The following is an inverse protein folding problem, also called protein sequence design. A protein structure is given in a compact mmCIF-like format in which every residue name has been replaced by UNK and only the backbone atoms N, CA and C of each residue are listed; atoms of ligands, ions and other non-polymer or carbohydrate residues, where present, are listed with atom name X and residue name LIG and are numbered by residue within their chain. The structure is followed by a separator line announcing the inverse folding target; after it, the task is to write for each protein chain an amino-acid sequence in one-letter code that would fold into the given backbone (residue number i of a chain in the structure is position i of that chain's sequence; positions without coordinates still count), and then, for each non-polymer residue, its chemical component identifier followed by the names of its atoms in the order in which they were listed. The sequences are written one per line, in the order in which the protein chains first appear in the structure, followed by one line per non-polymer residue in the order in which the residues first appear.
data_IF_824735234150
#
_entry.id   IF_824735234150
#
_cell.length_a   1.000
_cell.length_b   1.000
_cell.length_c   1.000
_cell.angle_alpha   90.00
_cell.angle_beta   90.00
_cell.angle_gamma   90.00
#
_symmetry.space_group_name_H-M   'P 1'
#
loop_
_entity.id
_entity.type
_entity.pdbx_description
1 polymer ?
#
# COMPACT_ATOMS: atom_id res chain seq x y z
N UNK A 1 6.25 -27.77 17.48
CA UNK A 1 5.80 -26.54 17.31
C UNK A 1 6.14 -25.63 17.71
N UNK A 2 6.12 -24.65 15.95
CA UNK A 2 6.36 -23.55 15.54
C UNK A 2 5.53 -22.56 16.01
N UNK A 3 6.04 -21.98 17.14
CA UNK A 3 5.15 -20.71 17.89
C UNK A 3 5.19 -19.59 16.96
N UNK A 4 4.34 -19.50 16.34
CA UNK A 4 4.67 -18.25 15.30
C UNK A 4 4.52 -17.24 15.58
N UNK A 5 6.05 -16.60 15.67
CA UNK A 5 6.02 -15.14 16.36
C UNK A 5 5.41 -13.98 15.88
N UNK A 6 5.03 -13.47 16.67
CA UNK A 6 3.73 -12.37 16.41
C UNK A 6 4.53 -11.51 15.44
N UNK A 7 3.97 -10.86 14.28
CA UNK A 7 4.47 -9.72 13.23
C UNK A 7 5.28 -8.63 14.25
N UNK A 8 6.20 -8.22 14.00
CA UNK A 8 6.87 -7.20 15.03
C UNK A 8 6.97 -6.26 13.66
N UNK A 9 5.45 -5.60 13.96
CA UNK A 9 5.33 -3.99 12.79
C UNK A 9 6.16 -3.31 13.47
N UNK A 10 6.64 -2.83 14.74
CA UNK A 10 7.69 -1.68 14.99
C UNK A 10 8.95 -1.60 14.08
N UNK A 11 9.31 -3.06 14.02
CA UNK A 11 11.03 -3.34 13.53
C UNK A 11 10.16 -3.28 11.67
N UNK A 12 9.18 -3.54 10.86
CA UNK A 12 9.01 -3.37 9.95
C UNK A 12 8.72 -2.08 9.58
N UNK A 13 7.87 -0.98 10.28
CA UNK A 13 7.95 0.21 10.27
C UNK A 13 9.91 1.23 9.80
N UNK A 14 10.51 0.42 10.99
CA UNK A 14 12.09 1.23 11.44
C UNK A 14 12.87 0.36 9.87
N UNK A 15 12.48 -0.51 9.59
CA UNK A 15 13.30 -0.94 8.37
C UNK A 15 12.76 -0.57 6.97
N UNK A 16 11.21 -0.02 7.00
CA UNK A 16 10.73 0.66 5.85
C UNK A 16 11.44 2.26 6.03
N UNK A 17 11.69 2.86 6.95
CA UNK A 17 12.28 4.34 6.91
C UNK A 17 13.46 4.15 6.39
N UNK A 18 14.03 2.95 7.31
CA UNK A 18 15.50 3.29 6.56
C UNK A 18 15.91 2.90 4.97
N UNK A 19 15.14 1.93 4.32
CA UNK A 19 14.50 1.71 2.84
C UNK A 19 14.42 2.53 2.31
N UNK A 20 13.73 3.69 2.33
CA UNK A 20 13.33 5.06 2.38
C UNK A 20 14.54 6.15 1.95
N UNK A 21 14.50 6.21 3.20
CA UNK A 21 15.83 7.60 3.95
C UNK A 21 17.39 7.64 2.46
N UNK A 22 17.31 8.67 2.01
CA UNK A 22 18.54 8.98 1.27
C UNK A 22 18.22 7.88 -0.08
N UNK A 23 17.40 7.24 -0.78
CA UNK A 23 17.27 6.93 -1.82
C UNK A 23 16.87 7.72 -2.66
N UNK A 24 17.12 7.54 -3.65
CA UNK A 24 17.06 8.52 -5.12
C UNK A 24 15.52 8.23 -5.84
N UNK A 25 15.01 9.01 -5.38
CA UNK A 25 13.11 8.99 -5.90
C UNK A 25 12.48 7.71 -4.53
N UNK A 26 11.56 7.35 -4.74
CA UNK A 26 10.29 6.46 -4.12
C UNK A 26 10.48 5.31 -4.80
N UNK A 27 10.75 5.20 -5.79
CA UNK A 27 10.22 4.20 -6.19
C UNK A 27 11.56 2.83 -6.01
N UNK A 28 12.34 2.90 -5.71
CA UNK A 28 13.51 1.55 -5.30
C UNK A 28 13.03 1.20 -3.82
N UNK A 29 12.97 2.55 -3.22
CA UNK A 29 12.48 2.03 -1.71
C UNK A 29 10.96 1.42 -1.45
N UNK A 30 9.97 1.37 -2.31
CA UNK A 30 8.80 1.15 -2.52
C UNK A 30 8.87 -0.14 -2.95
N UNK A 31 10.04 -0.61 -3.63
CA UNK A 31 9.87 -1.54 -4.13
C UNK A 31 10.78 -3.08 -3.49
N UNK A 32 11.69 -2.25 -2.64
CA UNK A 32 12.65 -2.72 -0.97
C UNK A 32 11.34 -3.29 -0.35
N UNK A 33 10.23 -2.41 0.10
CA UNK A 33 9.59 -1.88 0.82
C UNK A 33 8.55 -3.36 0.59
N UNK A 34 7.89 -3.03 -0.60
CA UNK A 34 6.92 -4.91 -0.90
C UNK A 34 7.34 -5.92 -0.88
N UNK A 35 9.03 -6.14 -1.30
CA UNK A 35 9.11 -7.31 -1.23
C UNK A 35 9.95 -7.46 0.37
N UNK A 36 10.08 -6.69 1.70
CA UNK A 36 10.29 -6.77 2.81
C UNK A 36 9.03 -7.54 2.85
N UNK A 37 7.91 -6.70 3.30
CA UNK A 37 6.39 -7.15 3.40
C UNK A 37 6.44 -7.86 3.24
N UNK A 38 6.57 -8.71 1.97
CA UNK A 38 5.69 -9.83 1.38
C UNK A 38 6.26 -11.19 2.08
N UNK A 39 8.15 -11.28 2.46
CA UNK A 39 8.58 -12.14 3.30
C UNK A 39 8.26 -11.96 4.65
N UNK A 40 7.83 -11.40 5.09
CA UNK A 40 7.77 -10.74 6.78
C UNK A 40 6.22 -11.54 7.22
N UNK A 41 5.12 -11.01 5.87
CA UNK A 41 3.90 -10.89 6.46
C UNK A 41 3.30 -12.37 6.39
N UNK A 42 2.93 -13.21 7.62
CA UNK A 42 2.46 -14.52 7.05
C UNK A 42 0.63 -14.62 6.57
N UNK A 43 0.62 -15.63 5.86
CA UNK A 43 -0.67 -15.73 5.27
C UNK A 43 -0.80 -14.54 4.50
N UNK A 44 -0.36 -14.09 3.48
CA UNK A 44 -0.91 -13.26 2.32
C UNK A 44 -0.51 -13.60 1.19
N UNK A 45 -1.02 -13.05 0.01
CA UNK A 45 -0.64 -14.00 -1.60
C UNK A 45 -0.44 -12.06 -2.42
N UNK A 46 -0.58 -11.43 -1.66
CA UNK A 46 -0.32 -9.92 -2.28
C UNK A 46 0.17 -9.04 -1.36
N UNK A 47 1.02 -7.84 -1.66
CA UNK A 47 1.39 -6.90 -1.48
C UNK A 47 2.21 -6.12 -1.88
N UNK A 48 1.62 -4.42 -1.80
CA UNK A 48 2.29 -3.90 -2.82
C UNK A 48 1.56 -1.95 -2.34
N UNK A 49 1.79 -1.30 -3.79
CA UNK A 49 1.47 -0.08 -3.89
C UNK A 49 0.77 0.12 -4.81
N UNK A 50 -0.23 0.63 -4.92
CA UNK A 50 -1.31 1.68 -5.97
C UNK A 50 -0.81 3.12 -5.39
N UNK A 51 -0.32 3.65 -6.60
CA UNK A 51 -0.05 5.86 -6.83
C UNK A 51 -1.19 6.27 -7.72
N UNK A 52 -1.49 7.39 -6.72
CA UNK A 52 -3.03 8.05 -7.03
C UNK A 52 -2.20 8.68 -8.22
N UNK A 53 -3.08 8.67 -9.59
CA UNK A 53 -2.74 9.84 -10.63
C UNK A 53 -4.29 10.38 -11.08
N UNK A 54 -4.08 11.64 -12.06
CA UNK A 54 -5.30 12.19 -12.17
C UNK A 54 -5.63 11.65 -13.14
N UNK A 55 -6.63 11.28 -12.97
CA UNK A 55 -7.93 10.62 -13.53
C UNK A 55 -8.58 11.43 -14.20
N UNK A 56 -9.75 10.66 -15.71
CA UNK A 56 -11.02 11.27 -16.35
C UNK A 56 -11.79 12.52 -15.11
N UNK A 57 -12.22 13.17 -15.25
CA UNK A 57 -12.96 14.48 -14.79
C UNK A 57 -12.47 15.00 -13.34
N UNK A 58 -11.22 14.76 -13.20
CA UNK A 58 -10.43 15.34 -12.10
C UNK A 58 -10.62 14.34 -10.53
N UNK A 59 -10.58 13.33 -11.17
CA UNK A 59 -10.89 12.37 -9.92
C UNK A 59 -9.35 11.40 -9.92
N UNK A 60 -9.15 10.75 -8.80
CA UNK A 60 -8.10 10.31 -8.77
C UNK A 60 -7.81 8.66 -8.71
N UNK A 61 -7.42 8.30 -9.95
CA UNK A 61 -7.75 6.98 -10.44
C UNK A 61 -6.40 6.47 -9.83
N UNK A 62 -5.89 4.73 -9.51
CA UNK A 62 -4.58 4.12 -8.92
C UNK A 62 -4.35 3.67 -9.81
N UNK A 63 -2.89 3.79 -9.99
CA UNK A 63 -1.89 2.93 -10.92
C UNK A 63 -1.03 1.84 -10.42
N UNK A 64 -1.30 0.68 -10.96
CA UNK A 64 0.04 0.04 -10.30
C UNK A 64 1.49 0.38 -9.93
N UNK A 65 1.62 0.37 -8.85
CA UNK A 65 3.45 0.29 -8.46
C UNK A 65 4.29 -0.75 -7.63
N UNK A 66 5.30 -0.91 -6.97
CA UNK A 66 5.71 -1.78 -7.53
C UNK A 66 5.02 -2.78 -6.40
N UNK A 67 5.20 -3.80 -6.04
CA UNK A 67 4.52 -5.05 -4.61
C UNK A 67 5.08 -6.19 -4.94
N UNK A 68 4.84 -7.25 -4.05
CA UNK A 68 5.08 -8.89 -4.51
C UNK A 68 3.90 -9.63 -4.31
N UNK A 69 4.18 -10.40 -5.06
CA UNK A 69 2.89 -11.67 -5.62
C UNK A 69 2.84 -11.40 -6.86
N UNK A 70 1.71 -11.68 -7.31
CA UNK A 70 0.82 -12.60 -8.77
C UNK A 70 0.79 -11.29 -9.42
N UNK A 71 1.18 -11.27 -10.54
CA UNK A 71 0.69 -9.93 -11.53
C UNK A 71 -0.80 -9.25 -10.98
N UNK A 72 -1.03 -8.48 -11.07
CA UNK A 72 -2.53 -7.17 -10.59
C UNK A 72 -3.21 -6.47 -11.24
N UNK A 73 -4.19 -6.14 -11.58
CA UNK A 73 -4.83 -4.85 -12.19
C UNK A 73 -3.89 -3.30 -12.91
N UNK A 74 -3.69 -3.08 -13.61
CA UNK A 74 -2.72 -2.06 -13.98
C UNK A 74 -3.26 -0.48 -13.86
N UNK A 75 -4.74 -0.70 -13.64
CA UNK A 75 -5.50 0.70 -12.46
C UNK A 75 -6.80 0.29 -12.32
N UNK A 76 -6.97 1.13 -11.11
CA UNK A 76 -8.36 0.81 -10.38
C UNK A 76 -8.63 2.40 -10.12
N UNK A 77 -9.99 2.68 -10.93
CA UNK A 77 -10.79 3.65 -10.93
C UNK A 77 -11.14 4.13 -9.65
N UNK A 78 -11.55 5.24 -9.03
CA UNK A 78 -11.37 5.84 -8.36
C UNK A 78 -13.22 5.40 -7.33
N UNK A 79 -12.93 5.45 -6.25
CA UNK A 79 -14.22 4.69 -5.35
C UNK A 79 -14.50 3.18 -6.21
N UNK A 80 -13.55 2.44 -6.54
CA UNK A 80 -13.84 0.91 -7.32
C UNK A 80 -12.96 0.63 -6.15
N UNK A 81 -13.76 -0.82 -6.33
CA UNK A 81 -13.15 -1.94 -5.32
C UNK A 81 -12.61 -1.11 -4.01
N UNK A 82 -11.48 -2.10 -2.64
CA UNK A 82 -11.31 -1.75 -1.80
C UNK A 82 -10.74 -0.84 -1.70
N UNK A 83 -9.19 -0.71 -2.93
CA UNK A 83 -8.27 0.70 -3.07
C UNK A 83 -9.30 1.79 -3.44
N UNK A 84 -9.80 1.87 -4.29
CA UNK A 84 -10.56 2.54 -4.90
C UNK A 84 -11.43 3.73 -3.85
N UNK A 85 -11.87 2.72 -2.73
CA UNK A 85 -12.80 3.36 -1.49
C UNK A 85 -11.96 3.72 -0.46
N UNK A 86 -10.47 3.48 -0.11
CA UNK A 86 -10.26 3.48 0.35
C UNK A 86 -9.72 5.43 0.15
N UNK A 87 -9.38 5.65 -0.94
CA UNK A 87 -8.90 7.03 -1.77
C UNK A 87 -10.24 7.90 -1.47
N UNK A 88 -11.73 7.32 -1.98
CA UNK A 88 -12.61 8.31 -2.03
C UNK A 88 -13.05 8.53 -0.25
N UNK A 89 -12.54 7.38 0.43
CA UNK A 89 -13.32 7.69 1.46
C UNK A 89 -11.91 8.69 2.33
N UNK A 90 -11.35 8.62 2.05
CA UNK A 90 -9.51 9.09 2.91
C UNK A 90 -9.52 8.09 4.15
N UNK A 91 -9.57 7.16 4.03
CA UNK A 91 -9.95 6.46 5.46
C UNK A 91 -9.52 4.84 4.98
N UNK A 92 -8.32 4.37 6.15
CA UNK A 92 -8.01 2.12 5.80
C UNK A 92 -9.22 1.78 5.51
N UNK A 93 -9.16 0.88 5.04
CA UNK A 93 -10.29 -0.30 4.92
C UNK A 93 -9.66 -1.84 5.65
N UNK A 94 -10.56 -1.93 6.17
CA UNK A 94 -9.80 -3.49 6.41
C UNK A 94 -11.35 -4.09 6.57
N UNK A 95 -11.31 -5.19 5.52
CA UNK A 95 -12.29 -6.03 4.79
C UNK A 95 -11.98 -7.61 4.96
N UNK A 96 -12.70 -8.27 5.80
CA UNK A 96 -13.13 -9.43 6.57
C UNK A 96 -13.18 -10.45 5.53
N UNK A 97 -13.32 -10.50 4.48
CA UNK A 97 -14.36 -10.97 3.36
C UNK A 97 -14.44 -9.92 2.10
N UNK A 98 -13.51 -10.44 0.71
CA UNK A 98 -13.58 -9.34 0.08
C UNK A 98 -14.66 -9.79 -0.96
N UNK A 99 -15.33 -10.91 -1.19
CA UNK A 99 -17.08 -11.15 -1.87
C UNK A 99 -18.00 -10.23 -1.41
N UNK A 100 -18.06 -9.91 0.25
CA UNK A 100 -19.26 -9.22 0.68
C UNK A 100 -19.29 -7.91 0.76
N UNK A 101 -17.91 -7.61 -0.19
CA UNK A 101 -17.36 -6.04 -0.27
C UNK A 101 -18.36 -5.43 -1.10
N UNK A 102 -18.87 -4.44 -1.32
CA UNK A 102 -19.67 -4.15 -2.39
C UNK A 102 -18.79 -3.11 -3.67
N UNK A 103 -19.08 -4.09 -4.73
CA UNK A 103 -17.66 -3.00 -6.04
C UNK A 103 -16.28 -3.68 -6.01
N UNK A 104 -15.94 -4.88 -5.02
CA UNK A 104 -14.94 -5.52 -5.10
C UNK A 104 -14.41 -5.75 -6.49
N UNK A 105 -13.20 -5.51 -6.79
CA UNK A 105 -12.40 -5.65 -8.10
C UNK A 105 -11.79 -7.06 -7.86
N UNK A 106 -11.85 -8.21 -8.72
CA UNK A 106 -11.07 -9.04 -7.71
C UNK A 106 -9.93 -8.99 -9.00
N UNK A 107 -8.49 -8.60 -8.43
CA UNK A 107 -7.64 -8.36 -9.06
C UNK A 107 -6.74 -9.82 -9.01
N UNK A 108 -6.95 -10.55 -7.90
CA UNK A 108 -6.80 -12.05 -7.76
C UNK A 108 -7.83 -12.85 -7.28
N UNK A 109 -8.45 -13.60 -7.64
CA UNK A 109 -9.27 -14.65 -7.62
C UNK A 109 -8.77 -15.15 -6.15
N UNK A 110 -7.39 -15.66 -5.49
CA UNK A 110 -7.56 -16.20 -4.46
C UNK A 110 -7.60 -14.93 -3.37
N UNK A 111 -7.95 -14.07 -3.52
CA UNK A 111 -7.48 -12.85 -2.20
C UNK A 111 -8.92 -13.15 -1.62
N UNK A 112 -9.26 -13.42 -0.31
CA UNK A 112 -10.68 -13.57 0.60
C UNK A 112 -10.75 -12.39 1.68
N UNK A 113 -9.33 -11.73 2.39
CA UNK A 113 -9.80 -10.45 3.12
C UNK A 113 -8.84 -9.76 2.41
N UNK A 114 -8.38 -8.23 2.96
CA UNK A 114 -7.63 -7.44 2.68
C UNK A 114 -7.67 -6.41 3.39
N UNK A 115 -6.72 -5.34 3.78
CA UNK A 115 -5.97 -4.02 4.22
C UNK A 115 -5.23 -3.12 3.31
N UNK A 116 -6.09 -2.28 3.27
CA UNK A 116 -5.65 -0.81 2.74
C UNK A 116 -5.40 0.29 3.51
N UNK A 117 -4.33 1.29 3.38
CA UNK A 117 -4.11 1.96 4.13
C UNK A 117 -3.83 3.20 2.83
N UNK A 118 -4.22 4.32 2.89
CA UNK A 118 -4.16 5.74 2.51
C UNK A 118 -2.43 6.15 2.96
N UNK A 119 -1.96 6.64 2.08
CA UNK A 119 -0.63 7.10 1.73
C UNK A 119 -0.78 8.56 1.00
N UNK A 120 -0.22 9.71 2.35
CA UNK A 120 -0.34 11.02 2.28
C UNK A 120 0.90 11.72 1.63
N UNK A 121 1.48 12.66 0.72
CA UNK A 121 2.12 13.78 0.60
C UNK A 121 1.67 14.85 0.86
N UNK A 122 3.34 15.90 1.58
CA UNK A 122 2.54 17.44 1.75
C UNK A 122 2.86 18.15 0.69
N UNK A 123 2.45 18.93 -0.25
CA UNK A 123 2.14 19.31 -0.99
C UNK A 123 3.26 20.85 -1.34
N UNK A 124 3.44 21.55 -2.08
CA UNK A 124 4.73 22.51 -1.73
C UNK A 124 4.18 23.65 -1.36
N UNK A 125 2.74 23.46 -1.11
CA UNK A 125 1.39 24.54 -0.47
C UNK A 125 1.29 23.90 0.71
N UNK A 126 1.75 23.07 1.23
CA UNK A 126 1.62 22.95 2.61
C UNK A 126 0.15 22.03 2.61
N UNK A 127 -0.22 22.06 1.77
CA UNK A 127 -1.28 21.12 1.85
C UNK A 127 -1.67 19.58 1.88
N UNK A 128 -2.07 18.70 2.63
CA UNK A 128 -1.95 16.93 2.38
C UNK A 128 -2.77 16.51 1.29
N UNK A 129 -2.01 15.69 0.30
CA UNK A 129 -2.80 15.23 -0.96
C UNK A 129 -2.53 13.56 -0.91
N UNK A 130 -3.77 13.02 -1.36
CA UNK A 130 -3.13 11.43 -1.21
C UNK A 130 -2.19 11.03 -2.51
N UNK A 131 -1.12 10.16 -2.07
CA UNK A 131 -0.12 9.70 -2.88
C UNK A 131 -0.97 8.28 -3.62
N UNK A 132 -1.45 7.55 -2.62
CA UNK A 132 -1.54 6.36 -3.45
C UNK A 132 -2.11 5.70 -1.92
N UNK A 133 -2.18 4.13 -1.95
CA UNK A 133 -2.68 3.06 -0.74
C UNK A 133 -1.20 2.32 -0.93
N UNK A 134 -1.15 1.67 0.19
CA UNK A 134 -0.17 0.31 0.71
C UNK A 134 -1.55 -0.24 0.68
N UNK A 135 -1.52 -1.74 0.20
CA UNK A 135 -2.72 -2.89 -0.10
C UNK A 135 -2.05 -4.09 0.13
N UNK A 136 -2.50 -4.67 1.17
CA UNK A 136 -2.38 -5.86 0.99
C UNK A 136 -3.57 -7.13 1.16
N UNK A 137 -3.52 -8.21 0.76
CA UNK A 137 -4.34 -9.62 0.04
C UNK A 137 -3.66 -10.67 1.25
N UNK A 138 -4.99 -11.24 1.57
CA UNK A 138 -4.65 -12.56 2.13
C UNK A 138 -5.57 -13.43 1.22
N UNK A 139 -5.14 -15.42 0.95
CA UNK A 139 -6.25 -16.10 0.35
C UNK A 139 -7.03 -16.28 1.80
N UNK A 140 -7.05 -16.15 3.13
CA UNK A 140 -7.72 -16.59 4.43
C UNK A 140 -8.74 -15.47 5.04
N UNK A 141 -10.03 -15.93 5.14
CA UNK A 141 -10.86 -15.07 5.69
C UNK A 141 -10.47 -14.58 6.77
N UNK A 142 -10.85 -12.92 7.23
CA UNK A 142 -10.50 -12.40 8.44
C UNK A 142 -9.45 -12.75 8.89
N UNK A 143 -7.86 -12.79 7.79
CA UNK A 143 -6.61 -12.40 8.30
C UNK A 143 -6.30 -11.22 9.14
N UNK A 144 -6.70 -10.15 8.30
CA UNK A 144 -6.45 -8.94 9.00
C UNK A 144 -7.14 -8.70 9.98
N UNK A 145 -6.42 -8.02 11.33
CA UNK A 145 -7.40 -7.53 12.70
C UNK A 145 -6.68 -6.04 12.58
N UNK A 146 -7.12 -5.26 13.64
CA UNK A 146 -7.08 -4.22 14.38
C UNK A 146 -5.58 -3.82 14.40
N UNK A 147 -4.64 -4.85 15.03
CA UNK A 147 -3.64 -4.76 15.54
C UNK A 147 -2.62 -4.35 13.65
N UNK A 148 -2.78 -5.40 12.79
CA UNK A 148 -2.23 -5.38 11.63
C UNK A 148 -2.90 -4.07 11.19
N UNK A 149 -3.53 -3.68 10.82
CA UNK A 149 -4.29 -2.03 10.66
C UNK A 149 -3.42 -0.99 11.29
N UNK A 150 -2.95 -1.42 12.86
CA UNK A 150 -2.40 -0.50 13.64
C UNK A 150 -0.90 -0.50 12.95
N UNK A 151 -0.45 -1.66 12.24
CA UNK A 151 1.32 -2.14 12.05
C UNK A 151 1.17 -1.39 10.84
N UNK A 152 -0.03 -1.62 10.00
CA UNK A 152 0.33 -0.78 8.17
C UNK A 152 0.05 0.40 8.92
N UNK A 153 -0.36 0.81 9.42
CA UNK A 153 -0.54 2.60 9.29
C UNK A 153 0.74 3.27 9.81
N UNK A 154 1.55 2.41 10.64
CA UNK A 154 2.82 3.12 11.25
C UNK A 154 3.84 2.54 9.87
N UNK A 155 3.95 2.03 9.28
CA UNK A 155 4.52 1.23 7.92
C UNK A 155 4.24 2.77 7.03
N UNK A 156 3.10 2.71 6.82
CA UNK A 156 2.74 4.06 6.03
C UNK A 156 3.01 5.49 6.47
N UNK A 157 3.03 5.91 8.30
CA UNK A 157 3.06 6.96 8.43
C UNK A 157 5.26 6.86 8.64
N UNK A 158 5.89 5.97 8.20
CA UNK A 158 7.57 5.80 7.96
C UNK A 158 7.40 6.39 6.82
N UNK A 159 6.60 5.73 5.40
CA UNK A 159 7.16 6.31 4.74
C UNK A 159 6.85 7.55 4.22
N UNK A 160 5.90 7.94 4.73
CA UNK A 160 5.20 9.64 4.30
C UNK A 160 6.41 10.39 4.86
N UNK A 161 7.63 9.77 6.01
CA UNK A 161 8.13 10.76 6.44
C UNK A 161 9.74 10.89 6.25
N UNK A 162 10.17 9.66 5.35
CA UNK A 162 11.37 8.78 4.73
C UNK A 162 11.44 9.37 3.60
N UNK A 163 10.41 9.11 2.62
CA UNK A 163 10.49 9.23 1.31
C UNK A 163 9.88 10.66 0.72
N UNK A 164 10.88 11.08 -0.18
CA UNK A 164 10.22 12.11 -1.57
C UNK A 164 9.28 11.67 -2.26
N UNK A 165 7.77 11.28 -1.64
CA UNK A 165 7.10 10.92 -2.50
C UNK A 165 6.00 11.85 -3.86
N UNK A 166 6.45 13.07 -3.46
CA UNK A 166 6.46 14.02 -4.62
C UNK A 166 7.89 14.37 -5.32
N UNK A 167 8.85 13.67 -5.38
CA UNK A 167 9.92 13.82 -6.26
C UNK A 167 9.80 12.53 -7.17
N UNK A 168 10.40 12.54 -8.15
CA UNK A 168 10.58 11.91 -9.50
C UNK A 168 10.53 10.30 -8.55
N UNK A 169 9.70 9.41 -9.47
CA UNK A 169 10.10 7.81 -9.46
C UNK A 169 11.42 7.46 -9.20
N UNK A 170 12.27 7.83 -9.80
CA UNK A 170 13.77 7.57 -10.27
C UNK A 170 14.55 8.97 -10.50
N UNK A 171 15.39 8.84 -9.57
CA UNK A 171 16.42 10.02 -10.05
C UNK A 171 17.11 9.60 -11.70
N UNK A 172 17.18 10.43 -12.66
CA UNK A 172 17.61 9.89 -13.62
C UNK A 172 19.29 10.65 -13.63
N UNK A 173 20.23 9.69 -13.91
CA UNK A 173 21.66 10.31 -14.53
C UNK A 173 21.89 11.18 -15.51
N UNK A 174 22.49 12.61 -14.63
CA UNK A 174 22.57 13.60 -15.99
C UNK A 174 24.00 12.96 -16.69
N UNK A 175 23.93 13.06 -18.26
CA UNK A 175 24.79 12.87 -19.15
C UNK A 175 26.01 13.81 -18.92
#
# INVERSE_FOLDING_TARGET
MNSTRATDYGLLAQQAASLAEGTPGWLPAFANVAALLGEALPSINWVGFYVATNGPAGKQDLVLGPFWGRPACVSIPYGAGVCGRAVETNKPQLVPDVHAFPGHIACDAASRSELVVPIHATAADGSTVIWGVLDCDSPIPARFSAADLEGFSRIVHALEKSADLLGPAVVPVRA
#
